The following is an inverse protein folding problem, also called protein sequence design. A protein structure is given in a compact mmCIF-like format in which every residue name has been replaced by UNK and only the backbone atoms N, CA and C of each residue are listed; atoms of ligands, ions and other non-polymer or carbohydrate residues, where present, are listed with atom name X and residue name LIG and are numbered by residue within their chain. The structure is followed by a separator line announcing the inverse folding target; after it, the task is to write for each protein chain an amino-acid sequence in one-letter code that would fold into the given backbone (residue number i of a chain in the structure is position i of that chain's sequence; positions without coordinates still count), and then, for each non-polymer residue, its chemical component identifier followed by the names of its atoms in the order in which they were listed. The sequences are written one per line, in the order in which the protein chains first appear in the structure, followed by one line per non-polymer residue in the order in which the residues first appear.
data_IF_052547234034
#
_entry.id   IF_052547234034
#
_cell.length_a   1.000
_cell.length_b   1.000
_cell.length_c   1.000
_cell.angle_alpha   90.00
_cell.angle_beta   90.00
_cell.angle_gamma   90.00
#
_symmetry.space_group_name_H-M   'P 1'
#
loop_
_entity.id
_entity.type
_entity.pdbx_description
1 polymer ?
#
# COMPACT_ATOMS: atom_id res chain seq x y z
N UNK A 1 14.21 -45.32 -29.61
CA UNK A 1 13.59 -44.83 -29.65
C UNK A 1 13.84 -43.89 -27.89
N UNK A 2 14.31 -42.84 -28.00
CA UNK A 2 14.82 -42.09 -26.97
C UNK A 2 12.95 -40.80 -26.51
N UNK A 3 12.53 -41.42 -25.46
CA UNK A 3 11.52 -40.46 -24.71
C UNK A 3 12.22 -39.46 -23.85
N UNK A 4 12.20 -38.12 -24.48
CA UNK A 4 13.17 -36.68 -24.26
C UNK A 4 11.89 -36.10 -23.48
N UNK A 5 11.64 -36.66 -21.67
CA UNK A 5 10.65 -36.13 -21.06
C UNK A 5 11.28 -34.23 -20.84
N UNK A 6 10.08 -33.25 -21.50
CA UNK A 6 10.28 -32.09 -21.07
C UNK A 6 9.88 -31.71 -19.49
N UNK A 7 10.19 -31.22 -19.24
CA UNK A 7 9.95 -30.81 -17.71
C UNK A 7 9.75 -29.48 -17.97
N UNK A 8 8.60 -29.52 -17.95
CA UNK A 8 7.88 -27.65 -17.85
C UNK A 8 8.55 -27.23 -16.02
N UNK A 9 9.03 -26.50 -16.17
CA UNK A 9 9.31 -25.28 -15.07
C UNK A 9 8.46 -24.74 -15.33
N UNK A 10 7.24 -24.46 -14.91
CA UNK A 10 6.58 -23.52 -14.77
C UNK A 10 6.99 -22.35 -13.63
N UNK A 11 7.66 -21.93 -14.02
CA UNK A 11 8.12 -20.77 -13.03
C UNK A 11 6.93 -19.54 -12.55
N UNK A 12 6.03 -19.89 -11.82
CA UNK A 12 5.23 -18.73 -10.89
C UNK A 12 5.73 -17.54 -10.74
N UNK A 13 5.97 -16.78 -12.07
CA UNK A 13 5.76 -15.38 -12.21
C UNK A 13 5.31 -14.85 -11.18
N UNK A 14 5.60 -14.96 -9.66
CA UNK A 14 4.71 -14.22 -8.25
C UNK A 14 4.75 -12.41 -9.32
N UNK A 15 3.66 -11.99 -8.83
CA UNK A 15 3.50 -10.99 -9.83
C UNK A 15 4.09 -9.80 -8.61
N UNK A 16 5.30 -8.70 -9.38
CA UNK A 16 6.21 -7.89 -8.51
C UNK A 16 5.61 -6.91 -8.05
N UNK A 17 4.62 -7.08 -7.86
CA UNK A 17 3.84 -5.37 -7.55
C UNK A 17 3.55 -6.07 -5.62
N UNK A 18 3.46 -7.27 -5.20
CA UNK A 18 3.39 -7.68 -3.73
C UNK A 18 4.63 -7.42 -2.89
N UNK A 19 5.54 -6.33 -3.31
CA UNK A 19 6.75 -6.13 -2.02
C UNK A 19 6.16 -4.85 -1.30
N UNK A 20 6.32 -4.72 0.07
CA UNK A 20 6.82 -3.62 0.42
C UNK A 20 7.57 -2.74 0.40
N UNK A 21 6.57 -1.11 -0.05
CA UNK A 21 7.34 -0.39 -0.40
C UNK A 21 7.37 0.74 0.89
N UNK A 22 8.58 1.64 1.48
CA UNK A 22 8.70 2.41 2.30
C UNK A 22 8.92 3.88 2.00
N UNK A 23 8.35 4.83 2.11
CA UNK A 23 8.56 6.11 1.77
C UNK A 23 8.85 6.73 3.28
N UNK A 24 9.98 7.80 2.82
CA UNK A 24 10.10 8.92 3.75
C UNK A 24 9.70 9.97 3.70
N UNK A 25 8.99 10.69 4.42
CA UNK A 25 8.74 12.16 4.56
C UNK A 25 10.16 12.94 5.46
N UNK A 26 10.02 13.71 4.49
CA UNK A 26 10.63 15.22 4.78
C UNK A 26 10.34 15.97 5.74
N UNK A 27 11.05 16.97 6.62
CA UNK A 27 11.26 17.46 7.43
C UNK A 27 10.93 17.74 9.27
N UNK A 28 10.94 16.26 9.42
CA UNK A 28 11.05 16.10 11.01
C UNK A 28 13.00 15.85 11.11
N UNK A 29 13.58 16.00 12.85
CA UNK A 29 14.60 15.11 13.06
C UNK A 29 14.65 13.71 13.03
N UNK A 30 13.32 13.17 13.79
CA UNK A 30 12.65 11.84 14.10
C UNK A 30 13.03 10.68 13.00
N UNK A 31 13.92 9.93 12.98
CA UNK A 31 13.72 8.96 11.92
C UNK A 31 12.16 7.74 12.13
N UNK A 32 12.03 7.40 13.12
CA UNK A 32 10.78 6.71 13.31
C UNK A 32 9.32 7.25 13.34
N UNK A 33 9.65 8.66 13.21
CA UNK A 33 8.21 9.62 12.24
C UNK A 33 7.61 9.58 11.25
N UNK A 34 9.14 9.25 10.26
CA UNK A 34 8.94 9.65 8.86
C UNK A 34 8.88 8.42 7.72
N UNK A 35 8.77 7.62 8.50
CA UNK A 35 8.42 6.49 7.77
C UNK A 35 6.71 5.59 7.63
N UNK A 36 6.27 5.53 6.24
CA UNK A 36 5.06 5.40 5.58
C UNK A 36 5.31 4.01 4.89
N UNK A 37 5.06 3.18 5.70
CA UNK A 37 5.44 1.54 4.54
C UNK A 37 3.94 0.66 3.91
N UNK A 38 4.26 0.62 2.60
CA UNK A 38 2.64 0.16 2.05
C UNK A 38 3.00 -1.44 1.86
N UNK A 39 2.22 -2.10 2.14
CA UNK A 39 2.09 -3.63 1.64
C UNK A 39 0.69 -3.57 0.49
N UNK A 40 1.28 -3.35 -0.62
CA UNK A 40 0.54 -3.49 -1.94
C UNK A 40 -0.28 -4.85 -2.23
N UNK A 41 -1.58 -4.84 -2.22
CA UNK A 41 -2.61 -6.15 -2.52
C UNK A 41 -2.57 -6.89 -1.02
N UNK A 42 -2.00 -6.15 0.07
CA UNK A 42 -2.04 -7.49 1.13
C UNK A 42 -3.01 -7.75 1.76
N UNK A 43 -4.13 -6.91 1.60
CA UNK A 43 -5.35 -6.96 1.97
C UNK A 43 -6.53 -7.93 1.36
N UNK A 44 -7.04 -9.27 1.40
CA UNK A 44 -8.42 -9.61 0.28
C UNK A 44 -9.46 -9.71 1.23
N UNK A 45 -10.31 -8.97 0.46
CA UNK A 45 -12.11 -9.14 0.95
C UNK A 45 -12.74 -10.26 0.22
N UNK A 46 -13.62 -10.88 0.91
CA UNK A 46 -14.47 -11.64 -0.41
C UNK A 46 -15.84 -10.62 0.25
N UNK A 47 -16.31 -10.63 -0.88
CA UNK A 47 -17.81 -10.24 -0.63
C UNK A 47 -18.91 -10.62 -1.39
N UNK A 48 -19.72 -11.11 -1.40
CA UNK A 48 -21.04 -11.67 -2.35
C UNK A 48 -20.31 -12.27 -3.73
N UNK A 49 -18.68 -13.37 -3.53
CA UNK A 49 -18.32 -13.66 -4.41
C UNK A 49 -17.11 -12.89 -5.32
N UNK A 50 -17.32 -11.43 -5.01
CA UNK A 50 -16.51 -10.84 -5.79
C UNK A 50 -15.15 -10.40 -4.78
N UNK A 51 -13.96 -10.60 -5.32
CA UNK A 51 -12.69 -10.16 -4.39
C UNK A 51 -11.82 -8.57 -4.83
N UNK A 52 -12.38 -8.15 -3.40
CA UNK A 52 -11.53 -6.79 -3.53
C UNK A 52 -10.26 -7.23 -2.31
N UNK A 53 -9.29 -6.57 -3.68
CA UNK A 53 -8.04 -6.25 -2.64
C UNK A 53 -7.85 -4.80 -2.19
N UNK A 54 -6.67 -4.71 -1.45
CA UNK A 54 -6.59 -3.72 -0.20
C UNK A 54 -5.05 -3.43 0.17
N UNK A 55 -4.77 -2.30 0.28
CA UNK A 55 -2.91 -2.21 0.96
C UNK A 55 -3.41 -2.36 2.30
N UNK A 56 -2.41 -2.73 2.68
CA UNK A 56 -1.80 -1.98 4.39
C UNK A 56 -1.17 -1.18 4.38
N UNK A 57 -1.26 -0.32 5.27
CA UNK A 57 -0.68 0.97 5.11
C UNK A 57 -0.42 1.06 6.44
N UNK A 58 0.95 1.62 6.96
CA UNK A 58 1.97 1.92 8.12
C UNK A 58 2.28 3.03 8.03
N UNK A 59 1.91 3.96 9.36
CA UNK A 59 2.36 5.38 9.57
C UNK A 59 3.14 4.68 11.07
N UNK A 60 4.50 5.56 11.82
CA UNK A 60 4.62 5.69 13.11
C UNK A 60 3.84 4.72 14.00
N UNK A 61 2.87 5.18 14.35
CA UNK A 61 2.05 4.43 15.17
C UNK A 61 0.68 4.10 15.02
N UNK A 62 0.78 3.83 13.42
CA UNK A 62 -0.95 4.12 12.95
C UNK A 62 -1.33 2.73 12.00
N UNK A 63 -1.99 1.91 11.49
CA UNK A 63 -2.03 1.40 10.17
C UNK A 63 -3.64 1.32 10.16
N UNK A 64 -3.16 1.20 9.05
CA UNK A 64 -4.85 1.32 7.78
C UNK A 64 -4.68 0.33 6.91
N UNK A 65 -6.08 -0.28 6.50
CA UNK A 65 -6.91 -1.24 5.94
C UNK A 65 -6.97 -0.18 5.00
N UNK A 66 -6.57 -0.34 3.43
CA UNK A 66 -7.10 0.69 2.36
C UNK A 66 -7.65 -0.31 1.58
N UNK A 67 -9.37 -0.32 1.63
CA UNK A 67 -9.97 -1.20 0.11
C UNK A 67 -11.22 -0.46 -0.15
N UNK A 68 -11.78 -1.26 -1.12
CA UNK A 68 -13.12 -0.93 -1.61
C UNK A 68 -14.12 -1.64 -0.86
N UNK A 69 -14.78 -0.87 -0.41
CA UNK A 69 -16.10 -1.63 0.50
C UNK A 69 -17.30 -0.97 0.78
N UNK A 70 -18.52 -1.81 -0.02
CA UNK A 70 -19.76 -1.79 -0.26
C UNK A 70 -19.56 -0.58 -1.15
N UNK A 71 -19.03 -0.90 -2.40
CA UNK A 71 -18.80 0.38 -3.51
C UNK A 71 -17.81 1.52 -2.81
N UNK A 72 -17.84 1.81 -1.95
CA UNK A 72 -16.78 2.92 -1.93
C UNK A 72 -15.29 2.72 -1.48
N UNK A 73 -14.24 3.52 -2.04
CA UNK A 73 -13.09 3.71 -1.60
C UNK A 73 -12.82 3.92 0.24
N UNK A 74 -12.35 3.03 0.77
CA UNK A 74 -11.88 3.96 2.48
C UNK A 74 -10.78 3.27 2.41
N UNK A 75 -9.86 4.22 3.99
CA UNK A 75 -8.97 3.65 4.42
C UNK A 75 -9.55 3.30 6.03
N UNK A 76 -9.43 2.45 6.76
CA UNK A 76 -9.92 2.05 8.11
C UNK A 76 -8.56 2.15 9.11
N UNK A 77 -8.45 2.88 10.06
CA UNK A 77 -7.34 2.79 11.77
C UNK A 77 -7.88 1.54 11.89
N UNK A 78 -6.95 0.80 11.78
CA UNK A 78 -6.94 -0.53 12.69
C UNK A 78 -6.60 -0.76 14.04
N UNK A 79 -6.60 0.73 14.49
CA UNK A 79 -6.99 0.12 16.19
C UNK A 79 -7.57 1.50 16.21
N UNK A 80 -8.40 2.30 16.00
CA UNK A 80 -9.17 3.32 15.96
C UNK A 80 -10.74 3.13 15.22
N UNK A 81 -11.40 4.02 15.65
CA UNK A 81 -13.07 4.16 14.48
C UNK A 81 -12.98 4.80 13.49
N UNK A 82 -11.69 5.81 12.57
CA UNK A 82 -11.51 6.53 11.78
C UNK A 82 -11.72 5.69 10.56
N UNK A 83 -12.43 6.02 9.22
CA UNK A 83 -12.78 5.41 8.52
C UNK A 83 -12.80 7.04 7.61
N UNK A 84 -11.62 6.69 6.75
CA UNK A 84 -11.04 7.97 5.68
C UNK A 84 -10.91 7.95 4.22
N UNK A 85 -12.09 8.48 3.85
CA UNK A 85 -12.68 8.26 2.02
C UNK A 85 -11.39 8.36 1.36
N UNK A 86 -11.14 8.12 -0.31
CA UNK A 86 -9.99 8.66 -0.77
C UNK A 86 -10.61 8.10 -2.24
N UNK A 87 -10.19 8.78 -3.44
CA UNK A 87 -10.81 9.04 -4.57
C UNK A 87 -9.44 8.64 -6.09
N UNK A 88 -8.79 8.47 -5.29
CA UNK A 88 -7.39 8.49 -5.63
C UNK A 88 -6.86 6.59 -6.31
N UNK A 89 -6.41 6.49 -7.36
CA UNK A 89 -6.07 4.99 -8.08
C UNK A 89 -5.06 4.26 -6.88
N UNK A 90 -5.58 2.96 -6.66
CA UNK A 90 -4.39 1.84 -5.64
C UNK A 90 -3.44 2.12 -6.14
N UNK A 91 -3.04 2.22 -7.75
CA UNK A 91 -1.87 2.27 -7.70
C UNK A 91 -1.14 3.70 -7.50
N UNK A 92 -1.59 4.54 -6.96
CA UNK A 92 -0.78 5.57 -6.29
C UNK A 92 -0.45 5.92 -4.90
N UNK A 93 0.26 4.85 -4.54
CA UNK A 93 0.90 4.47 -3.15
C UNK A 93 1.71 5.84 -2.39
N UNK A 94 2.33 6.64 -3.21
CA UNK A 94 2.28 8.06 -2.56
C UNK A 94 1.65 8.55 -2.16
N UNK A 95 0.37 8.44 -2.59
CA UNK A 95 -1.11 9.83 -2.10
C UNK A 95 -1.75 8.75 -1.14
N UNK A 96 -1.33 7.40 -0.75
CA UNK A 96 -1.79 6.95 0.75
C UNK A 96 -0.69 7.37 1.74
N UNK A 97 0.51 7.47 1.68
CA UNK A 97 1.15 8.35 2.44
C UNK A 97 0.76 9.25 3.06
N UNK A 98 0.32 10.23 2.07
CA UNK A 98 0.31 12.24 2.14
C UNK A 98 -1.23 11.96 3.07
N UNK A 99 -2.18 10.99 2.53
CA UNK A 99 -3.44 10.98 3.07
C UNK A 99 -3.26 10.53 4.30
N UNK A 100 -2.67 9.89 5.11
CA UNK A 100 -2.63 8.53 5.82
C UNK A 100 -1.69 9.31 6.73
N UNK A 101 -0.26 9.44 6.61
CA UNK A 101 0.89 10.16 7.44
C UNK A 101 0.72 11.12 7.63
N UNK A 102 -0.12 11.78 8.66
CA UNK A 102 -0.16 13.39 8.10
C UNK A 102 0.90 13.91 9.45
N UNK A 103 1.04 13.28 10.55
CA UNK A 103 1.90 13.75 11.78
C UNK A 103 3.01 12.50 12.14
N UNK A 104 4.24 13.26 11.56
CA UNK A 104 4.53 14.85 11.12
C UNK A 104 4.02 14.93 9.81
N UNK A 105 3.57 15.52 9.96
CA UNK A 105 3.10 16.40 8.01
C UNK A 105 3.88 15.53 6.96
N UNK A 106 3.88 14.49 6.21
CA UNK A 106 4.03 14.49 4.98
C UNK A 106 4.08 15.60 3.97
N UNK A 107 4.61 16.58 3.74
CA UNK A 107 4.37 17.58 2.70
C UNK A 107 4.04 16.83 1.34
N UNK A 108 3.05 17.20 0.82
CA UNK A 108 2.83 16.63 -0.52
C UNK A 108 3.60 17.89 -1.73
N UNK A 109 5.15 17.63 -1.51
CA UNK A 109 5.78 18.15 -2.83
C UNK A 109 5.66 17.55 -4.20
N UNK A 110 4.97 18.47 -4.57
CA UNK A 110 4.85 17.90 -6.07
C UNK A 110 6.01 18.06 -6.95
N UNK A 111 7.19 18.19 -6.43
CA UNK A 111 8.54 18.29 -6.94
C UNK A 111 8.89 17.16 -7.50
N UNK A 112 9.32 17.07 -9.20
CA UNK A 112 9.60 16.10 -10.09
C UNK A 112 10.83 15.81 -9.45
N UNK A 113 11.75 16.37 -8.55
CA UNK A 113 12.82 16.04 -7.92
C UNK A 113 13.06 16.07 -6.38
N UNK A 114 12.07 15.76 -5.39
CA UNK A 114 12.22 15.54 -4.19
C UNK A 114 12.13 14.28 -3.62
N UNK A 115 13.58 13.75 -3.61
CA UNK A 115 13.81 13.43 -2.03
C UNK A 115 12.57 12.29 -1.25
N UNK A 116 12.15 11.51 -2.37
CA UNK A 116 11.75 9.83 -2.16
C UNK A 116 12.42 8.94 -1.99
N UNK A 117 13.62 9.12 -1.31
CA UNK A 117 14.30 8.25 -1.33
C UNK A 117 13.87 6.88 -0.81
#
# INVERSE_FOLDING_TARGET
MKRTTLLVLVLLSLPFSAQAQTFMCAGNPDYFTKRCTIHPYAITKVTNGIVEKGHLVGCQFKSYSCLKLDGKYQCRDNYGTAVIPFDFSMNDLKKFCALLCTNPACPQTQDQNSGWQ
#
